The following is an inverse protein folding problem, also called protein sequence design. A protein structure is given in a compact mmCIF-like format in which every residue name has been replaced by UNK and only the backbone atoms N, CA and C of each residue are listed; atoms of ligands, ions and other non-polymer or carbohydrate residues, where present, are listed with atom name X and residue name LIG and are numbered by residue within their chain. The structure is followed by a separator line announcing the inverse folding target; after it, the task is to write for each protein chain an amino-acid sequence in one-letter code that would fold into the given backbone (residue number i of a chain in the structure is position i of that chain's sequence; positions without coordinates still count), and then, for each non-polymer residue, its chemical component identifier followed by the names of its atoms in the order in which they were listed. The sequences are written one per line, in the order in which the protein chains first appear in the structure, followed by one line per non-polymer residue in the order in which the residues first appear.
data_IF_373032472606
#
_entry.id   IF_373032472606
#
_cell.length_a   1.000
_cell.length_b   1.000
_cell.length_c   1.000
_cell.angle_alpha   90.00
_cell.angle_beta   90.00
_cell.angle_gamma   90.00
#
_symmetry.space_group_name_H-M   'P 1'
#
loop_
_entity.id
_entity.type
_entity.pdbx_description
1 polymer ?
#
# COMPACT_ATOMS: atom_id res chain seq x y z
N UNK A 1 -23.53 -11.35 -10.67
CA UNK A 1 -22.29 -11.74 -10.19
C UNK A 1 -21.70 -10.47 -10.09
N UNK A 2 -21.38 -10.20 -8.33
CA UNK A 2 -20.36 -9.44 -7.79
C UNK A 2 -18.97 -9.07 -8.47
N UNK A 3 -18.53 -8.08 -9.17
CA UNK A 3 -17.19 -7.78 -9.53
C UNK A 3 -16.29 -8.10 -8.40
N UNK A 4 -15.31 -8.59 -8.95
CA UNK A 4 -14.12 -8.93 -7.70
C UNK A 4 -13.42 -7.79 -7.76
N UNK A 5 -13.18 -7.09 -8.22
CA UNK A 5 -12.89 -5.79 -8.31
C UNK A 5 -13.46 -4.12 -8.23
N UNK A 6 -12.84 -3.99 -7.15
CA UNK A 6 -13.57 -2.36 -6.48
C UNK A 6 -13.70 -0.97 -7.30
N UNK A 7 -14.21 -0.26 -7.79
CA UNK A 7 -13.48 0.57 -8.91
C UNK A 7 -12.54 1.85 -7.76
N UNK A 8 -12.18 1.54 -6.44
CA UNK A 8 -11.70 2.61 -5.85
C UNK A 8 -11.90 4.05 -5.82
N UNK A 9 -11.64 4.96 -5.74
CA UNK A 9 -11.56 6.35 -4.91
C UNK A 9 -10.57 7.05 -6.90
N UNK A 10 -10.82 8.58 -6.63
CA UNK A 10 -9.98 8.72 -8.02
C UNK A 10 -9.73 10.34 -7.76
N UNK A 11 -8.84 10.78 -8.05
CA UNK A 11 -8.11 12.43 -7.75
C UNK A 11 -9.27 13.31 -7.65
N UNK A 12 -9.39 14.16 -6.99
CA UNK A 12 -10.61 15.24 -7.16
C UNK A 12 -10.09 16.31 -7.80
N UNK A 13 -8.70 16.29 -8.50
CA UNK A 13 -8.04 17.78 -9.42
C UNK A 13 -7.45 16.72 -10.59
N UNK A 14 -6.65 15.50 -10.09
CA UNK A 14 -6.66 14.73 -11.47
C UNK A 14 -7.13 14.37 -12.56
N UNK A 15 -8.00 14.13 -11.45
CA UNK A 15 -9.66 12.67 -12.30
C UNK A 15 -8.78 11.54 -12.43
N UNK A 16 -7.36 11.09 -11.82
CA UNK A 16 -6.69 9.98 -12.60
C UNK A 16 -7.61 8.74 -11.38
N UNK A 17 -7.80 7.72 -11.53
CA UNK A 17 -8.57 6.81 -10.73
C UNK A 17 -7.64 6.13 -9.74
N UNK A 18 -8.05 5.74 -8.49
CA UNK A 18 -7.13 5.35 -7.87
C UNK A 18 -6.15 3.51 -8.28
N UNK A 19 -6.79 2.86 -8.89
CA UNK A 19 -6.53 1.68 -9.61
C UNK A 19 -4.88 2.17 -10.98
N UNK A 20 -5.27 3.31 -11.35
CA UNK A 20 -4.12 4.11 -12.53
C UNK A 20 -2.69 4.54 -11.53
N UNK A 21 -2.87 5.01 -10.40
CA UNK A 21 -1.91 5.55 -9.65
C UNK A 21 -1.61 4.63 -8.87
N UNK A 22 -2.29 3.61 -8.31
CA UNK A 22 -1.46 2.19 -7.47
C UNK A 22 -0.69 1.36 -8.30
N UNK A 23 -0.72 1.15 -9.41
CA UNK A 23 -0.56 0.44 -10.58
C UNK A 23 0.70 1.02 -10.85
N UNK A 24 0.90 2.87 -11.04
CA UNK A 24 2.42 3.03 -11.32
C UNK A 24 3.42 3.45 -10.47
N UNK A 25 2.90 3.10 -8.91
CA UNK A 25 3.23 3.22 -8.00
C UNK A 25 4.13 1.40 -7.86
N UNK A 26 3.35 0.93 -7.94
CA UNK A 26 3.37 -0.53 -7.95
C UNK A 26 4.52 -0.97 -8.77
N UNK A 27 4.51 -0.72 -10.22
CA UNK A 27 5.42 -0.95 -11.06
C UNK A 27 6.93 -0.27 -10.95
N UNK A 28 6.60 1.16 -10.28
CA UNK A 28 7.96 1.69 -10.20
C UNK A 28 8.47 1.20 -9.02
N UNK A 29 7.87 0.49 -7.54
CA UNK A 29 8.69 0.28 -6.87
C UNK A 29 8.89 -1.62 -7.05
N UNK A 30 8.28 -2.11 -7.99
CA UNK A 30 8.94 -3.19 -8.25
C UNK A 30 10.05 -2.94 -8.92
N UNK A 31 10.26 -2.29 -10.01
CA UNK A 31 11.44 -2.08 -10.33
C UNK A 31 12.55 -1.54 -9.43
N UNK A 32 12.59 0.04 -8.35
CA UNK A 32 13.90 -0.23 -6.95
C UNK A 32 13.73 -1.19 -6.32
N UNK A 33 12.50 -2.01 -5.74
CA UNK A 33 13.19 -3.48 -5.04
C UNK A 33 14.35 -4.44 -5.58
N UNK A 34 13.66 -4.30 -7.28
CA UNK A 34 14.61 -5.87 -7.61
C UNK A 34 16.15 -4.96 -7.90
N UNK A 35 16.18 -3.33 -8.23
CA UNK A 35 17.56 -3.00 -8.08
C UNK A 35 18.26 -3.14 -6.81
N UNK A 36 17.27 -3.32 -6.11
CA UNK A 36 17.65 -3.36 -4.30
C UNK A 36 18.24 -4.97 -4.29
N UNK A 37 18.23 -5.79 -4.81
CA UNK A 37 18.11 -7.05 -4.74
C UNK A 37 17.10 -7.90 -3.82
N UNK A 38 16.15 -7.49 -4.44
CA UNK A 38 14.95 -8.15 -3.93
C UNK A 38 14.41 -9.03 -5.16
N UNK A 39 14.37 -10.02 -4.97
CA UNK A 39 12.84 -10.99 -5.27
C UNK A 39 11.50 -10.38 -5.59
N UNK A 40 10.86 -9.71 -5.87
CA UNK A 40 9.42 -8.63 -6.52
C UNK A 40 8.05 -10.15 -6.98
N UNK A 41 6.97 -10.62 -6.44
CA UNK A 41 6.21 -10.51 -7.22
C UNK A 41 4.66 -9.86 -7.15
N UNK A 42 4.48 -9.77 -8.30
CA UNK A 42 3.32 -8.61 -8.73
C UNK A 42 2.15 -9.28 -8.71
N UNK A 43 0.91 -8.87 -7.69
CA UNK A 43 -0.88 -9.41 -8.16
C UNK A 43 -1.28 -8.73 -9.43
N UNK A 44 -0.57 -7.85 -9.70
CA UNK A 44 -1.16 -7.71 -10.98
C UNK A 44 -0.11 -6.50 -11.62
N UNK A 45 0.09 -6.49 -13.13
CA UNK A 45 0.86 -5.64 -13.90
C UNK A 45 0.34 -4.39 -14.93
N UNK A 46 -1.20 -5.10 -14.99
CA UNK A 46 -2.21 -4.21 -15.88
C UNK A 46 -2.95 -3.85 -15.10
N UNK A 47 -4.47 -2.77 -15.76
CA UNK A 47 -5.58 -2.89 -15.25
C UNK A 47 -6.43 -3.63 -15.92
N UNK A 48 -6.00 -4.42 -16.61
CA UNK A 48 -7.07 -5.30 -16.89
C UNK A 48 -7.19 -7.38 -16.44
N UNK A 49 -7.54 -6.85 -14.88
CA UNK A 49 -7.77 -8.07 -14.01
C UNK A 49 -8.49 -8.11 -13.47
N UNK A 50 -9.07 -9.43 -13.79
CA UNK A 50 -10.21 -9.77 -12.24
C UNK A 50 -10.35 -10.77 -11.23
N UNK A 51 -9.15 -10.02 -10.56
CA UNK A 51 -8.73 -11.05 -9.16
C UNK A 51 -9.21 -10.09 -7.77
N UNK A 52 -10.18 -11.44 -6.82
CA UNK A 52 -10.00 -11.16 -5.68
C UNK A 52 -9.02 -10.31 -4.93
N UNK A 53 -9.50 -10.24 -3.66
CA UNK A 53 -8.32 -9.70 -2.40
C UNK A 53 -7.88 -11.18 -2.09
N UNK A 54 -8.65 -12.32 -1.86
CA UNK A 54 -8.00 -13.56 -1.34
C UNK A 54 -7.19 -14.33 -2.17
N UNK A 55 -7.28 -14.11 -4.23
CA UNK A 55 -6.61 -14.39 -5.28
C UNK A 55 -5.19 -13.59 -5.11
N UNK A 56 -5.12 -12.66 -4.48
CA UNK A 56 -4.06 -11.62 -4.11
C UNK A 56 -3.21 -12.21 -3.26
N UNK A 57 -3.95 -12.31 -2.22
CA UNK A 57 -2.85 -13.70 -1.17
C UNK A 57 -2.59 -14.57 -1.65
N UNK A 58 -3.45 -15.34 -1.97
CA UNK A 58 -2.94 -16.81 -2.29
C UNK A 58 -1.65 -16.49 -3.56
N UNK A 59 -1.63 -15.41 -4.32
CA UNK A 59 -0.37 -15.18 -5.05
C UNK A 59 0.77 -15.23 -4.26
N UNK A 60 1.14 -13.92 -2.85
CA UNK A 60 1.76 -14.44 -2.13
C UNK A 60 2.25 -15.44 -1.71
N UNK A 61 1.20 -16.15 -1.12
CA UNK A 61 1.80 -17.22 -0.62
C UNK A 61 1.98 -18.32 -1.03
N UNK A 62 1.64 -18.33 -2.52
CA UNK A 62 2.17 -19.20 -4.06
C UNK A 62 3.80 -19.18 -3.98
N UNK A 63 4.21 -17.58 -3.74
CA UNK A 63 5.10 -17.22 -3.99
C UNK A 63 6.16 -17.97 -3.15
N UNK A 64 5.96 -17.98 -1.49
CA UNK A 64 6.49 -18.02 -0.24
C UNK A 64 7.15 -16.60 0.31
N UNK A 65 6.26 -15.84 -0.18
CA UNK A 65 6.94 -14.27 -0.43
C UNK A 65 6.69 -13.99 1.45
N UNK A 66 7.97 -13.10 1.96
CA UNK A 66 8.33 -12.80 3.29
C UNK A 66 7.68 -11.57 3.55
N UNK A 67 6.99 -10.69 2.83
CA UNK A 67 6.07 -9.83 3.24
C UNK A 67 5.48 -9.78 2.28
N UNK A 68 3.88 -8.64 2.31
CA UNK A 68 3.13 -8.19 1.59
C UNK A 68 2.81 -6.99 1.68
N UNK A 69 3.21 -6.40 0.44
CA UNK A 69 2.60 -4.76 0.39
C UNK A 69 1.27 -4.57 -0.41
N UNK A 70 0.76 -3.83 0.07
CA UNK A 70 -0.52 -3.41 -0.62
C UNK A 70 -0.41 -1.70 -1.03
N UNK A 71 -0.65 -1.12 -2.17
CA UNK A 71 -0.37 0.20 -2.38
C UNK A 71 -1.76 0.55 -2.73
N UNK A 72 -2.45 1.57 -1.93
CA UNK A 72 -3.81 2.23 -2.19
C UNK A 72 -3.71 3.87 -1.75
N UNK A 73 -4.94 4.76 -2.27
CA UNK A 73 -4.37 5.75 -1.67
C UNK A 73 -6.35 6.32 -1.28
N UNK A 74 -6.39 6.82 -0.37
CA UNK A 74 -7.63 6.98 -0.03
C UNK A 74 -8.21 7.92 -0.07
N UNK A 75 -9.80 7.92 0.33
CA UNK A 75 -10.63 8.77 -0.15
C UNK A 75 -12.06 9.17 0.75
N UNK A 76 -12.37 10.02 1.52
CA UNK A 76 -13.49 10.39 2.00
C UNK A 76 -14.27 11.72 1.74
N UNK A 77 -15.34 11.51 1.94
CA UNK A 77 -16.24 12.79 1.88
C UNK A 77 -15.55 14.66 2.68
N UNK A 78 -14.00 14.48 2.60
CA UNK A 78 -13.81 15.67 2.97
C UNK A 78 -12.35 16.42 2.78
N UNK A 79 -12.46 17.30 1.94
CA UNK A 79 -11.15 17.67 1.15
C UNK A 79 -10.39 18.19 1.82
N UNK A 80 -10.58 18.14 3.19
CA UNK A 80 -9.47 18.39 4.47
C UNK A 80 -8.64 17.61 5.45
N UNK A 81 -9.18 16.26 4.67
CA UNK A 81 -8.09 15.10 5.28
C UNK A 81 -6.81 14.92 4.09
N UNK A 82 -5.96 14.84 5.31
CA UNK A 82 -4.26 14.75 4.08
C UNK A 82 -3.46 13.59 4.90
N UNK A 83 -2.60 13.75 4.58
CA UNK A 83 -1.54 12.49 4.83
C UNK A 83 -1.49 10.56 4.69
N UNK A 84 -0.81 10.37 4.78
CA UNK A 84 -0.83 8.50 4.72
C UNK A 84 -0.97 8.06 5.96
N UNK A 85 -1.42 6.30 5.64
CA UNK A 85 -1.57 5.85 7.02
C UNK A 85 -0.97 4.63 6.44
N UNK A 86 -1.02 3.26 7.06
CA UNK A 86 -0.82 2.41 7.40
C UNK A 86 -1.64 0.91 8.42
N UNK A 87 -2.74 0.08 7.35
CA UNK A 87 -3.16 -0.48 7.65
C UNK A 87 -2.56 -1.81 7.85
N UNK A 88 -2.63 -2.54 8.84
CA UNK A 88 -2.38 -3.85 9.43
C UNK A 88 -3.49 -4.54 9.69
N UNK A 89 -3.03 -6.26 10.39
CA UNK A 89 -3.88 -6.76 11.64
C UNK A 89 -3.74 -6.16 12.62
N UNK A 90 -5.45 -6.07 13.43
CA UNK A 90 -4.90 -5.99 14.81
C UNK A 90 -4.75 -6.80 15.46
N UNK A 91 -3.99 -6.60 16.78
CA UNK A 91 -4.31 -7.59 17.93
C UNK A 91 -5.30 -8.30 17.84
N UNK A 92 -6.58 -8.47 17.64
CA UNK A 92 -7.67 -8.95 17.90
C UNK A 92 -8.02 -9.41 16.68
N UNK A 93 -7.67 -9.34 15.56
CA UNK A 93 -8.18 -9.91 14.50
C UNK A 93 -8.27 -11.50 15.00
N UNK A 94 -9.34 -11.53 14.00
CA UNK A 94 -10.28 -13.56 14.51
C UNK A 94 -9.72 -13.97 13.30
N UNK A 95 -8.90 -13.52 12.45
CA UNK A 95 -8.45 -14.51 11.93
C UNK A 95 -6.62 -14.83 11.05
N UNK A 96 -6.08 -13.97 11.65
CA UNK A 96 -3.92 -13.65 11.59
C UNK A 96 -3.45 -12.65 12.71
N UNK A 97 -4.21 -13.09 14.18
CA UNK A 97 -4.18 -12.07 15.08
C UNK A 97 -2.20 -12.58 15.06
N UNK A 98 -1.71 -13.56 15.06
CA UNK A 98 -0.17 -14.16 15.24
C UNK A 98 0.71 -13.27 14.22
N UNK A 99 0.32 -12.47 13.09
CA UNK A 99 0.78 -11.54 12.47
C UNK A 99 0.51 -10.19 12.70
N UNK A 100 0.06 -9.89 13.88
CA UNK A 100 -0.52 -8.54 13.79
C UNK A 100 1.22 -7.33 14.43
N UNK A 101 1.98 -8.36 15.05
CA UNK A 101 3.36 -7.94 15.46
C UNK A 101 4.20 -7.24 14.32
N UNK A 102 4.17 -8.39 13.47
CA UNK A 102 5.32 -8.31 12.37
C UNK A 102 4.55 -7.25 11.26
N UNK A 103 3.37 -7.26 10.87
CA UNK A 103 2.91 -6.59 10.03
C UNK A 103 2.99 -5.24 10.51
N UNK A 104 2.62 -4.92 12.09
CA UNK A 104 2.66 -3.28 12.61
C UNK A 104 4.31 -2.85 12.74
N UNK A 105 5.74 -4.00 12.48
CA UNK A 105 6.95 -3.37 12.42
C UNK A 105 6.62 -3.17 10.90
N UNK A 106 6.71 -3.80 10.11
CA UNK A 106 7.01 -3.78 8.86
C UNK A 106 5.86 -1.99 8.51
N UNK A 107 4.57 -1.86 8.96
CA UNK A 107 3.56 -0.60 8.70
C UNK A 107 4.42 0.73 9.39
N UNK A 108 5.09 0.30 10.19
CA UNK A 108 6.11 0.96 11.12
C UNK A 108 7.43 1.72 9.99
N UNK A 109 8.22 0.84 9.97
CA UNK A 109 9.18 1.36 9.09
C UNK A 109 9.25 1.95 7.59
N UNK A 110 7.26 1.25 6.51
CA UNK A 110 7.01 1.93 5.87
C UNK A 110 6.54 3.50 6.15
N UNK A 111 5.13 3.68 7.01
CA UNK A 111 4.92 4.70 7.05
C UNK A 111 6.02 6.03 7.23
N UNK A 112 7.08 5.40 8.29
CA UNK A 112 8.27 6.70 8.86
C UNK A 112 8.92 6.75 7.79
N UNK A 113 9.18 5.98 6.64
CA UNK A 113 10.53 6.20 5.59
C UNK A 113 9.39 6.97 5.03
N UNK A 114 8.87 6.35 4.47
CA UNK A 114 7.69 6.78 3.44
C UNK A 114 7.21 8.51 3.95
N UNK A 115 6.62 8.92 5.08
CA UNK A 115 6.55 10.51 5.24
C UNK A 115 7.95 11.28 5.44
N UNK A 116 8.94 10.97 5.59
CA UNK A 116 10.29 11.40 6.18
C UNK A 116 10.45 11.79 4.37
N UNK A 117 10.47 10.98 3.36
CA UNK A 117 11.11 10.89 2.05
C UNK A 117 9.75 12.04 1.42
N UNK A 118 8.84 12.15 1.50
CA UNK A 118 7.62 12.59 1.09
C UNK A 118 7.18 14.24 1.23
N UNK A 119 7.59 14.22 2.77
CA UNK A 119 6.92 15.44 3.60
C UNK A 119 5.17 15.49 3.91
N UNK A 120 4.73 14.26 3.68
CA UNK A 120 3.38 13.73 3.79
C UNK A 120 3.52 13.82 5.04
N UNK A 121 1.80 14.06 5.69
CA UNK A 121 1.74 14.17 7.31
C UNK A 121 1.56 12.56 7.34
N UNK A 122 2.36 11.94 8.65
CA UNK A 122 1.67 10.87 8.76
C UNK A 122 0.72 10.45 9.85
N UNK A 123 0.14 9.95 9.53
CA UNK A 123 -1.20 9.04 10.19
C UNK A 123 -0.79 8.12 11.07
N UNK A 124 0.19 7.73 10.88
CA UNK A 124 0.36 6.09 11.86
C UNK A 124 -0.16 4.69 11.20
N UNK A 125 0.04 4.02 12.07
CA UNK A 125 -0.04 2.72 11.92
C UNK A 125 -1.66 2.22 12.57
N UNK A 126 -2.66 1.62 12.13
CA UNK A 126 -4.18 1.39 12.11
C UNK A 126 -4.41 -0.15 12.30
N UNK A 127 -4.61 -0.60 13.36
CA UNK A 127 -4.78 -1.90 13.26
C UNK A 127 -6.49 -2.22 12.41
N UNK A 128 -6.65 -2.77 11.73
CA UNK A 128 -7.74 -3.44 11.12
C UNK A 128 -8.14 -4.81 10.74
N UNK A 129 -9.32 -4.82 11.82
CA UNK A 129 -10.09 -6.49 12.22
C UNK A 129 -10.94 -6.80 11.06
N UNK A 130 -11.33 -5.79 10.20
CA UNK A 130 -12.18 -6.20 9.00
C UNK A 130 -11.92 -6.52 7.69
N UNK A 131 -11.09 -5.91 7.65
CA UNK A 131 -10.13 -5.94 5.68
C UNK A 131 -9.91 -7.37 5.00
N UNK A 132 -10.99 -7.70 3.94
CA UNK A 132 -10.52 -8.56 3.33
C UNK A 132 -9.27 -8.50 2.89
N UNK A 133 -8.78 -7.20 2.35
CA UNK A 133 -7.29 -7.43 1.83
C UNK A 133 -6.26 -7.99 2.66
N UNK A 134 -6.09 -7.62 3.94
CA UNK A 134 -5.36 -8.13 4.99
C UNK A 134 -5.78 -9.79 5.45
N UNK A 135 -6.77 -9.94 6.22
CA UNK A 135 -7.36 -11.51 6.75
C UNK A 135 -6.89 -12.38 6.01
N UNK A 136 -6.51 -12.73 4.98
CA UNK A 136 -6.08 -13.97 3.60
C UNK A 136 -4.48 -13.79 3.70
N UNK A 137 -3.89 -12.94 4.88
CA UNK A 137 -2.16 -12.87 4.31
C UNK A 137 -2.03 -14.53 5.53
N UNK A 138 -0.94 -14.88 4.99
CA UNK A 138 -0.05 -15.71 5.40
C UNK A 138 1.27 -15.05 6.14
N UNK A 139 1.57 -13.67 5.56
CA UNK A 139 2.84 -13.50 5.61
C UNK A 139 2.48 -12.18 6.84
N UNK A 140 3.41 -11.36 6.87
CA UNK A 140 3.40 -9.85 7.55
C UNK A 140 2.89 -8.94 6.14
N UNK A 141 1.66 -8.20 6.30
CA UNK A 141 1.17 -7.28 5.70
C UNK A 141 1.01 -6.29 5.93
N UNK A 142 1.19 -5.05 5.33
CA UNK A 142 1.05 -3.80 5.29
C UNK A 142 0.55 -3.57 4.24
N UNK A 143 -0.85 -2.61 3.91
CA UNK A 143 -1.48 -1.79 3.44
C UNK A 143 -1.44 -0.17 3.61
N UNK A 144 -0.54 0.35 2.85
CA UNK A 144 -0.16 1.79 2.68
C UNK A 144 -1.25 2.44 1.83
N UNK A 145 -1.78 3.33 2.77
CA UNK A 145 -2.88 4.36 1.78
C UNK A 145 -1.93 5.64 1.65
N UNK A 146 -1.94 5.87 0.40
CA UNK A 146 -0.16 6.65 -0.36
C UNK A 146 -0.24 8.40 -0.01
N UNK A 147 -1.97 8.65 0.49
CA UNK A 147 -2.47 10.07 0.81
C UNK A 147 -3.96 9.82 0.39
N UNK A 148 -5.01 11.25 0.59
CA UNK A 148 -6.11 11.67 0.28
C UNK A 148 -6.30 12.05 -1.09
N UNK A 149 -6.73 11.10 -2.07
CA UNK A 149 -7.04 11.64 -3.55
C UNK A 149 -8.07 12.82 -3.97
N UNK A 150 -8.88 12.75 -2.51
CA UNK A 150 -9.99 13.44 -2.25
C UNK A 150 -9.23 15.32 -1.72
N UNK A 151 -8.02 15.02 -1.60
CA UNK A 151 -7.65 16.30 -1.24
C UNK A 151 -6.77 16.90 -2.13
N UNK A 152 -6.87 18.26 -2.75
CA UNK A 152 -6.23 18.74 -3.47
C UNK A 152 -5.00 18.91 -3.92
N UNK A 153 -4.46 19.05 -2.49
CA UNK A 153 -2.49 19.10 -2.36
C UNK A 153 -2.00 17.58 -2.65
N UNK A 154 -2.87 16.39 -2.30
CA UNK A 154 -2.55 15.45 -1.69
C UNK A 154 -2.27 14.42 -3.75
N UNK A 155 -3.21 14.84 -3.73
CA UNK A 155 -3.68 14.02 -5.28
C UNK A 155 -2.91 15.11 -6.20
N UNK A 156 -2.54 15.99 -6.42
CA UNK A 156 -1.76 16.51 -7.17
C UNK A 156 -0.16 16.61 -6.89
N UNK A 157 0.15 16.22 -5.65
CA UNK A 157 1.37 15.94 -5.10
C UNK A 157 1.23 14.01 -5.75
N UNK A 158 1.00 13.61 -5.55
CA UNK A 158 0.89 12.08 -6.04
C UNK A 158 0.52 11.93 -7.38
N UNK A 159 0.19 13.28 -8.46
CA UNK A 159 0.35 12.91 -10.17
C UNK A 159 1.89 13.25 -10.46
N UNK A 160 2.50 14.01 -9.58
CA UNK A 160 3.99 14.58 -10.19
C UNK A 160 5.07 13.88 -10.36
N UNK A 161 6.05 13.34 -11.03
CA UNK A 161 6.61 12.47 -11.34
C UNK A 161 7.80 12.68 -10.65
N UNK A 162 8.30 14.12 -9.75
CA UNK A 162 9.32 13.66 -9.09
C UNK A 162 9.03 13.29 -7.86
N UNK A 163 7.95 13.53 -7.15
CA UNK A 163 7.20 13.19 -5.88
C UNK A 163 6.68 11.85 -5.64
N UNK A 164 6.57 10.99 -6.87
CA UNK A 164 6.53 9.74 -7.38
C UNK A 164 7.85 8.48 -6.86
N UNK A 165 8.93 9.62 -7.57
CA UNK A 165 10.07 9.08 -7.20
C UNK A 165 10.67 8.68 -5.87
N UNK A 166 9.98 9.87 -5.03
CA UNK A 166 10.51 10.19 -3.67
C UNK A 166 9.51 9.02 -2.98
N UNK A 167 7.85 9.21 -3.16
CA UNK A 167 7.29 7.74 -3.07
C UNK A 167 7.81 6.43 -3.03
N UNK A 168 8.48 6.09 -4.01
CA UNK A 168 9.08 4.70 -4.38
C UNK A 168 10.53 4.73 -3.16
N UNK A 169 11.14 5.67 -3.31
CA UNK A 169 12.03 5.84 -2.47
C UNK A 169 11.42 5.53 -0.56
N UNK A 170 11.19 6.66 -0.70
CA UNK A 170 10.51 6.23 0.65
C UNK A 170 10.02 5.20 1.58
N UNK A 171 8.79 3.93 0.06
CA UNK A 171 8.92 2.95 0.53
C UNK A 171 9.50 1.44 0.92
N UNK A 172 10.58 1.72 0.08
CA UNK A 172 11.88 0.86 -0.54
C UNK A 172 12.82 0.83 0.72
N UNK A 173 12.66 2.56 0.97
CA UNK A 173 13.77 2.66 2.68
C UNK A 173 12.90 2.07 3.82
N UNK A 174 11.59 1.76 3.63
CA UNK A 174 10.88 1.44 4.93
C UNK A 174 11.15 -0.30 4.81
N UNK A 175 11.22 -0.71 3.35
CA UNK A 175 10.95 -1.98 3.50
C UNK A 175 12.33 -2.11 3.82
N UNK A 176 13.72 -1.61 3.91
CA UNK A 176 15.10 -2.36 3.66
C UNK A 176 14.78 -2.04 5.40
N UNK A 177 14.59 -0.77 5.64
CA UNK A 177 14.46 -1.05 7.70
C UNK A 177 14.16 -1.95 8.46
N UNK A 178 12.78 -2.76 7.74
CA UNK A 178 12.59 -3.68 8.56
C UNK A 178 12.90 -4.52 8.23
N UNK A 179 13.84 -5.14 7.15
CA UNK A 179 14.90 -6.07 6.63
C UNK A 179 16.45 -6.06 7.28
N UNK A 180 16.73 -4.93 7.87
CA UNK A 180 17.66 -4.75 8.52
C UNK A 180 18.51 -4.38 7.43
N UNK A 181 18.57 -3.92 6.15
CA UNK A 181 19.43 -4.09 5.14
C UNK A 181 20.13 -2.19 5.14
#
# INVERSE_FOLDING_TARGET
MKTKVAGGTGGVVSGVPEYQLTLTIGMMLKTELQNRGYTVVMTRESNDVDISNKERADIATAAGAVATIRIHADGVDSASASGASVLVPGSSNPYIPELAGSSSQLGSCIINSYCAATGMKNRGVVGSDNMTGINWSTNPVALLELGFMTNPTDDANMQDDNYQQLMVRGIADGIDAYFGR
#
